data_IF_129092238704
#
_entry.id   IF_129092238704
#
_cell.length_a   1.000
_cell.length_b   1.000
_cell.length_c   1.000
_cell.angle_alpha   90.00
_cell.angle_beta   90.00
_cell.angle_gamma   90.00
#
_symmetry.space_group_name_H-M   'P 1'
#
loop_
_entity.id
_entity.type
_entity.pdbx_description
1 polymer ?
#
# COMPACT_ATOMS: atom_id res chain seq x y z
N UNK A 1 30.09 -9.50 -11.87
CA UNK A 1 29.51 -7.72 -11.50
C UNK A 1 28.41 -7.05 -12.50
N UNK A 2 28.43 -8.06 -13.80
CA UNK A 2 27.34 -7.12 -14.79
C UNK A 2 26.00 -7.57 -14.62
N UNK A 3 25.45 -8.93 -13.75
CA UNK A 3 24.50 -9.20 -13.33
C UNK A 3 23.56 -8.43 -12.29
N UNK A 4 24.42 -7.47 -11.40
CA UNK A 4 23.37 -7.32 -10.65
C UNK A 4 23.37 -5.36 -10.89
N UNK A 5 24.12 -5.08 -11.88
CA UNK A 5 24.28 -3.76 -11.90
C UNK A 5 22.50 -4.06 -13.17
N UNK A 6 22.55 -4.27 -14.29
CA UNK A 6 21.25 -4.48 -15.40
C UNK A 6 19.97 -4.97 -14.31
N UNK A 7 20.13 -5.53 -13.43
CA UNK A 7 18.55 -6.03 -12.56
C UNK A 7 18.35 -4.94 -11.45
N UNK A 8 19.45 -3.87 -11.07
CA UNK A 8 19.09 -2.54 -10.26
C UNK A 8 19.01 -1.75 -11.68
N UNK A 9 18.74 -1.35 -12.77
CA UNK A 9 18.56 -0.48 -13.84
C UNK A 9 17.57 -0.82 -14.24
N UNK A 10 16.85 -1.88 -14.36
CA UNK A 10 15.30 -2.58 -14.34
C UNK A 10 14.73 -2.12 -13.56
N UNK A 11 14.62 -2.29 -12.39
CA UNK A 11 14.21 -2.16 -11.29
C UNK A 11 13.37 -0.29 -10.86
N UNK A 12 14.66 0.08 -11.55
CA UNK A 12 14.45 1.38 -10.85
C UNK A 12 13.79 2.25 -12.68
N UNK A 13 13.80 1.49 -13.67
CA UNK A 13 12.95 1.36 -14.55
C UNK A 13 11.27 1.44 -14.64
N UNK A 14 11.09 0.56 -13.65
CA UNK A 14 9.77 -0.17 -12.91
C UNK A 14 9.00 1.44 -12.29
N UNK A 15 10.19 1.58 -11.34
CA UNK A 15 9.58 2.38 -10.60
C UNK A 15 9.48 3.73 -10.76
N UNK A 16 9.97 4.34 -11.91
CA UNK A 16 10.09 5.54 -12.67
C UNK A 16 8.47 5.41 -13.08
N UNK A 17 8.11 4.15 -13.52
CA UNK A 17 7.13 4.46 -14.45
C UNK A 17 6.28 4.87 -13.47
N UNK A 18 5.59 3.97 -12.63
CA UNK A 18 4.76 4.63 -11.74
C UNK A 18 4.63 5.99 -11.12
N UNK A 19 5.75 6.75 -11.32
CA UNK A 19 5.68 7.80 -10.81
C UNK A 19 5.10 8.61 -12.33
N UNK A 20 5.56 8.47 -13.04
CA UNK A 20 5.41 9.29 -14.49
C UNK A 20 3.71 9.02 -14.70
N UNK A 21 3.30 10.50 -14.64
CA UNK A 21 1.75 11.04 -15.11
C UNK A 21 1.47 10.45 -16.65
N UNK A 22 1.33 10.08 -17.00
CA UNK A 22 0.73 9.76 -18.63
C UNK A 22 2.64 9.29 -19.54
N UNK A 23 1.69 9.60 -21.28
CA UNK A 23 3.00 9.68 -22.06
C UNK A 23 3.24 10.79 -22.16
N UNK A 24 4.34 10.82 -22.68
CA UNK A 24 5.40 11.70 -22.96
C UNK A 24 4.63 12.87 -24.21
N UNK A 25 4.64 14.48 -24.35
CA UNK A 25 3.65 14.76 -25.28
C UNK A 25 5.05 14.76 -26.53
N UNK A 26 3.82 14.40 -27.64
CA UNK A 26 4.65 14.09 -28.66
C UNK A 26 4.80 15.59 -29.22
N UNK A 27 6.43 16.32 -29.35
CA UNK A 27 6.64 17.16 -29.88
C UNK A 27 7.12 17.22 -31.11
N UNK A 28 7.10 16.24 -32.12
CA UNK A 28 7.26 16.42 -33.57
C UNK A 28 6.20 17.04 -34.42
N UNK A 29 4.86 16.95 -34.25
CA UNK A 29 3.43 17.78 -34.81
C UNK A 29 3.58 19.27 -34.41
N UNK A 30 4.19 19.52 -33.54
CA UNK A 30 4.05 21.25 -33.59
C UNK A 30 4.96 22.35 -34.11
N UNK A 31 4.05 23.27 -34.41
CA UNK A 31 4.15 24.20 -35.36
C UNK A 31 4.91 25.38 -34.46
N UNK A 32 4.18 25.50 -33.42
CA UNK A 32 4.76 26.82 -32.73
C UNK A 32 5.94 26.23 -31.63
N UNK A 33 6.87 27.28 -32.19
CA UNK A 33 8.47 27.31 -31.76
C UNK A 33 8.63 27.71 -29.91
N UNK A 34 7.84 28.31 -29.90
CA UNK A 34 7.78 28.90 -28.22
C UNK A 34 6.77 27.96 -27.40
N UNK A 35 5.95 27.14 -27.78
CA UNK A 35 5.27 25.92 -26.88
C UNK A 35 5.72 25.00 -26.93
N UNK A 36 6.75 24.78 -28.37
CA UNK A 36 7.88 23.56 -28.09
C UNK A 36 8.45 23.19 -27.28
N UNK A 37 9.22 24.62 -26.94
CA UNK A 37 10.15 24.96 -26.20
C UNK A 37 9.74 25.05 -24.77
N UNK A 38 8.62 25.70 -24.26
CA UNK A 38 7.67 25.33 -22.99
C UNK A 38 7.55 23.76 -22.70
N UNK A 39 7.05 22.86 -23.90
CA UNK A 39 6.70 21.70 -23.19
C UNK A 39 7.91 20.74 -23.29
N UNK A 40 8.89 21.11 -23.64
CA UNK A 40 10.05 20.12 -24.12
C UNK A 40 10.54 20.72 -22.45
N UNK A 41 10.62 22.19 -22.03
CA UNK A 41 10.87 22.16 -20.67
C UNK A 41 10.55 21.41 -19.43
N UNK A 42 8.81 21.09 -20.00
CA UNK A 42 7.92 20.40 -18.45
C UNK A 42 8.18 19.27 -18.81
N UNK A 43 8.41 18.74 -19.59
CA UNK A 43 8.67 16.74 -19.68
C UNK A 43 9.81 17.01 -19.03
N UNK A 44 10.68 17.82 -19.55
CA UNK A 44 12.18 17.30 -18.64
C UNK A 44 11.83 17.43 -16.74
N UNK A 45 11.11 18.17 -16.87
CA UNK A 45 10.73 18.69 -15.01
C UNK A 45 9.92 17.73 -14.87
N UNK A 46 8.82 16.74 -15.26
CA UNK A 46 8.66 15.77 -14.94
C UNK A 46 9.50 14.49 -15.10
N UNK A 47 9.93 14.37 -16.41
CA UNK A 47 11.08 13.05 -16.15
C UNK A 47 12.28 13.20 -14.69
N UNK A 48 12.43 14.36 -14.40
CA UNK A 48 13.24 14.73 -12.82
C UNK A 48 12.27 14.43 -12.09
N UNK A 49 11.33 15.07 -12.12
CA UNK A 49 10.26 14.55 -10.57
C UNK A 49 9.99 13.14 -10.46
N UNK A 50 9.99 12.77 -11.68
CA UNK A 50 9.52 11.01 -11.31
C UNK A 50 10.58 10.20 -11.15
N UNK A 51 11.46 10.69 -11.65
CA UNK A 51 13.08 10.46 -11.29
C UNK A 51 13.63 10.22 -9.56
N UNK A 52 13.19 11.82 -9.13
CA UNK A 52 13.88 12.07 -7.91
C UNK A 52 12.59 11.40 -7.28
N UNK A 53 11.24 11.40 -7.54
CA UNK A 53 10.34 10.57 -6.62
C UNK A 53 10.58 8.91 -6.51
N UNK A 54 10.85 8.38 -7.80
CA UNK A 54 11.50 7.02 -7.55
C UNK A 54 12.66 6.56 -6.73
N UNK A 55 13.65 7.55 -6.78
CA UNK A 55 14.86 7.71 -6.03
C UNK A 55 14.53 7.70 -3.98
N UNK A 56 13.75 8.96 -4.06
CA UNK A 56 13.13 9.00 -2.77
C UNK A 56 12.55 7.54 -2.16
N UNK A 57 11.34 7.21 -2.64
CA UNK A 57 11.09 5.64 -2.51
C UNK A 57 11.74 4.57 -2.03
N UNK A 58 13.07 4.17 -2.96
CA UNK A 58 13.70 3.39 -2.93
C UNK A 58 14.72 3.22 -1.84
N UNK A 59 15.14 4.83 -1.29
CA UNK A 59 16.26 4.66 -0.27
C UNK A 59 15.47 5.22 1.18
N UNK A 60 14.25 6.06 1.25
CA UNK A 60 13.95 6.58 2.32
C UNK A 60 12.80 5.79 3.04
N UNK A 61 12.11 5.01 1.92
CA UNK A 61 10.95 4.21 2.72
C UNK A 61 11.04 3.53 3.91
N UNK A 62 11.14 3.58 4.74
CA UNK A 62 11.43 2.74 6.40
C UNK A 62 11.21 1.24 6.27
N UNK A 63 9.67 0.90 5.73
CA UNK A 63 9.07 -0.20 5.83
C UNK A 63 8.63 -0.95 4.49
N UNK A 64 9.21 -2.35 4.53
CA UNK A 64 8.96 -3.22 3.52
C UNK A 64 7.64 -3.97 3.56
N UNK A 65 7.10 -4.19 2.60
CA UNK A 65 5.66 -5.14 2.40
C UNK A 65 5.61 -6.43 3.23
N UNK A 66 4.87 -6.63 3.98
CA UNK A 66 4.99 -8.02 4.40
C UNK A 66 4.29 -9.00 3.34
N UNK A 67 5.09 -10.33 3.87
CA UNK A 67 5.15 -11.33 2.73
C UNK A 67 4.86 -12.49 3.38
N UNK A 68 4.18 -13.64 3.10
CA UNK A 68 4.32 -15.04 3.61
C UNK A 68 5.15 -15.83 2.19
N UNK A 69 6.11 -16.50 2.23
CA UNK A 69 6.70 -17.53 1.72
C UNK A 69 6.77 -19.23 1.91
N UNK A 70 6.39 -20.06 1.53
CA UNK A 70 6.36 -21.12 1.93
C UNK A 70 7.56 -21.97 1.11
N UNK A 71 8.12 -22.74 2.65
CA UNK A 71 9.57 -23.33 1.79
C UNK A 71 8.91 -24.53 1.13
N UNK A 72 9.54 -24.57 0.30
CA UNK A 72 9.36 -26.34 -0.70
C UNK A 72 8.16 -27.33 -0.78
N UNK A 73 7.68 -28.02 0.01
CA UNK A 73 6.63 -28.29 -0.16
C UNK A 73 5.32 -27.91 0.38
N UNK A 74 5.06 -26.57 1.22
CA UNK A 74 4.64 -26.49 2.35
C UNK A 74 3.69 -25.29 1.06
N UNK A 75 1.93 -25.28 1.70
CA UNK A 75 1.41 -24.88 0.64
C UNK A 75 0.97 -23.12 1.63
N UNK A 76 1.40 -22.04 1.12
CA UNK A 76 0.85 -21.04 1.73
C UNK A 76 -0.89 -20.90 2.91
N UNK A 77 -1.69 -21.63 1.75
CA UNK A 77 -3.42 -21.37 2.66
C UNK A 77 -3.08 -22.64 3.66
N UNK A 78 -2.33 -23.57 4.01
CA UNK A 78 -2.58 -24.52 5.20
C UNK A 78 -1.97 -23.56 6.52
N UNK A 79 -1.36 -22.65 6.59
CA UNK A 79 -0.57 -21.77 7.64
C UNK A 79 -2.43 -21.23 8.54
N UNK A 80 -1.90 -21.87 9.37
CA UNK A 80 -3.01 -21.48 10.77
C UNK A 80 -3.07 -20.17 11.84
N UNK A 81 -3.67 -19.46 11.76
CA UNK A 81 -3.63 -17.63 12.22
C UNK A 81 -2.87 -18.00 13.33
N UNK A 82 -2.70 -19.97 14.27
CA UNK A 82 -2.37 -19.58 15.45
C UNK A 82 -0.61 -19.54 15.30
N UNK A 83 0.04 -20.06 13.57
CA UNK A 83 0.74 -19.90 13.90
C UNK A 83 1.74 -19.09 13.67
N UNK A 84 0.97 -18.16 12.74
CA UNK A 84 1.21 -16.95 12.46
C UNK A 84 1.29 -15.91 13.39
N UNK A 85 0.90 -15.65 14.53
CA UNK A 85 0.60 -14.94 15.67
C UNK A 85 1.63 -15.19 16.55
N UNK A 86 2.71 -16.55 16.15
CA UNK A 86 3.66 -16.49 17.01
C UNK A 86 5.02 -16.40 16.29
N UNK A 87 4.78 -16.02 14.79
CA UNK A 87 6.24 -15.83 14.13
C UNK A 87 6.06 -13.96 14.57
N UNK A 88 5.12 -13.51 14.39
CA UNK A 88 5.01 -12.08 14.96
C UNK A 88 5.43 -11.74 15.96
N UNK A 89 6.02 -10.18 16.34
CA UNK A 89 6.11 -8.83 17.24
C UNK A 89 4.63 -9.14 18.44
N UNK A 90 4.68 -8.66 19.81
CA UNK A 90 4.12 -8.73 20.77
C UNK A 90 2.88 -7.79 19.78
N UNK A 91 3.25 -6.14 19.56
CA UNK A 91 2.67 -5.50 19.04
C UNK A 91 1.55 -6.18 17.87
N UNK A 92 2.31 -6.74 16.65
CA UNK A 92 1.48 -7.11 15.67
C UNK A 92 0.34 -8.04 16.02
N UNK A 93 1.09 -9.42 16.85
CA UNK A 93 0.07 -10.06 17.52
C UNK A 93 -1.11 -9.83 18.32
N UNK A 94 -0.99 -8.60 18.85
CA UNK A 94 -2.23 -7.73 19.58
C UNK A 94 -2.94 -7.40 18.38
N UNK A 95 -3.05 -7.24 17.46
CA UNK A 95 -3.89 -7.15 16.34
C UNK A 95 -4.67 -8.28 15.48
N UNK A 96 -4.72 -9.78 15.82
CA UNK A 96 -5.36 -10.47 15.93
C UNK A 96 -6.34 -10.13 17.54
N UNK A 97 -7.37 -10.33 17.09
CA UNK A 97 -8.69 -9.76 18.31
C UNK A 97 -10.17 -10.81 17.60
N UNK A 98 -10.68 -11.21 18.24
CA UNK A 98 -12.44 -12.24 17.91
C UNK A 98 -13.15 -11.11 18.29
N UNK A 99 -14.09 -10.55 17.87
CA UNK A 99 -15.61 -10.05 18.68
C UNK A 99 -16.37 -10.92 18.62
N UNK A 100 -16.30 -11.27 19.64
CA UNK A 100 -18.15 -12.10 19.84
C UNK A 100 -19.39 -11.61 19.79
N UNK A 101 -20.25 -11.26 19.17
CA UNK A 101 -21.60 -10.47 19.24
C UNK A 101 -22.72 -11.57 18.89
N UNK A 102 -22.96 -12.27 19.87
CA UNK A 102 -23.94 -12.94 19.56
C UNK A 102 -25.61 -12.79 19.14
N UNK A 103 -25.55 -12.12 19.65
CA UNK A 103 -27.51 -11.55 20.15
C UNK A 103 -28.11 -10.51 18.82
N UNK A 104 -27.13 -9.97 18.31
CA UNK A 104 -27.92 -8.99 17.53
C UNK A 104 -27.72 -9.64 15.73
N UNK A 105 -27.77 -10.37 15.23
CA UNK A 105 -27.30 -10.91 14.25
C UNK A 105 -26.15 -11.01 13.39
N UNK A 106 -25.94 -11.07 12.41
CA UNK A 106 -24.80 -10.93 11.32
C UNK A 106 -24.27 -9.29 11.37
N UNK A 107 -23.03 -9.60 11.58
CA UNK A 107 -22.35 -7.57 11.55
C UNK A 107 -21.72 -7.58 10.47
N UNK A 108 -22.10 -6.11 9.66
CA UNK A 108 -21.17 -6.12 9.00
C UNK A 108 -19.80 -4.83 9.43
N UNK A 109 -18.71 -4.79 8.72
CA UNK A 109 -17.44 -3.99 9.47
C UNK A 109 -17.34 -2.87 8.12
N UNK A 110 -16.90 -2.04 8.43
CA UNK A 110 -16.35 -1.40 7.67
C UNK A 110 -15.25 -0.33 8.81
N UNK A 111 -14.41 -0.30 7.87
CA UNK A 111 -13.12 0.52 8.22
C UNK A 111 -12.78 2.67 7.95
N UNK A 112 -12.17 3.28 8.72
CA UNK A 112 -11.56 4.11 8.29
C UNK A 112 -10.45 3.93 7.24
N UNK A 113 -10.39 4.51 6.29
CA UNK A 113 -9.28 4.97 5.48
C UNK A 113 -7.43 5.00 5.85
N UNK A 114 -7.58 5.08 6.99
CA UNK A 114 -6.44 4.90 8.14
C UNK A 114 -6.20 3.83 8.54
N UNK A 115 -7.83 3.14 8.85
CA UNK A 115 -7.69 1.89 9.59
C UNK A 115 -8.13 1.82 11.40
N UNK A 116 -7.86 3.66 11.54
CA UNK A 116 -8.02 3.37 13.14
C UNK A 116 -9.36 3.04 13.63
N UNK A 117 -10.49 3.45 13.09
CA UNK A 117 -11.58 2.96 13.52
C UNK A 117 -12.65 2.02 12.56
N UNK A 118 -13.01 1.29 13.49
CA UNK A 118 -13.94 0.45 12.80
C UNK A 118 -15.56 0.85 13.15
N UNK A 119 -16.25 0.69 11.82
CA UNK A 119 -17.65 0.74 12.53
C UNK A 119 -18.39 -0.70 12.62
N UNK A 120 -19.03 -0.93 13.39
CA UNK A 120 -19.55 -2.94 13.34
C UNK A 120 -21.33 -2.15 13.13
N UNK A 121 -21.98 -3.02 12.59
CA UNK A 121 -23.63 -2.63 12.58
C UNK A 121 -23.94 -3.97 12.21
N UNK A 122 -24.82 -4.68 13.50
CA UNK A 122 -25.59 -5.69 13.64
C UNK A 122 -26.93 -5.47 12.75
N UNK A 123 -27.76 -6.74 12.29
CA UNK A 123 -28.95 -6.67 11.16
C UNK A 123 -29.81 -5.91 12.30
N UNK A 124 -29.65 -6.58 13.24
CA UNK A 124 -31.30 -6.01 14.16
C UNK A 124 -30.84 -4.40 15.31
N UNK A 125 -30.07 -3.53 14.66
CA UNK A 125 -29.91 -1.86 14.41
C UNK A 125 -28.58 -2.11 15.61
N UNK A 126 -27.91 -3.09 15.83
CA UNK A 126 -26.70 -2.68 16.70
C UNK A 126 -25.70 -1.79 15.96
N UNK A 127 -25.64 -0.33 15.96
CA UNK A 127 -24.16 0.40 15.70
C UNK A 127 -23.10 0.56 16.86
N UNK A 128 -22.02 -0.09 16.38
CA UNK A 128 -20.64 0.62 17.66
C UNK A 128 -19.77 1.48 16.32
N UNK A 129 -19.31 1.77 17.05
CA UNK A 129 -17.78 2.80 16.70
C UNK A 129 -16.40 2.17 17.66
N UNK A 130 -15.99 1.60 17.27
CA UNK A 130 -14.34 1.07 17.94
C UNK A 130 -13.27 1.48 17.40
N UNK A 131 -12.73 2.47 18.34
CA UNK A 131 -10.83 2.26 18.33
C UNK A 131 -10.29 1.38 18.08
N UNK A 132 -9.77 0.63 17.25
CA UNK A 132 -8.99 -0.59 16.56
C UNK A 132 -7.39 -0.33 17.45
N UNK A 133 -6.94 0.41 17.68
CA UNK A 133 -5.94 0.38 18.51
C UNK A 133 -5.65 0.34 19.89
N UNK A 134 -7.12 0.54 20.59
CA UNK A 134 -7.44 0.47 21.86
C UNK A 134 -8.16 -0.58 22.60
N UNK A 135 -9.09 -1.00 20.99
CA UNK A 135 -10.30 -1.99 21.82
C UNK A 135 -11.48 -1.68 22.30
N UNK A 136 -11.14 0.44 22.30
CA UNK A 136 -12.10 1.35 23.29
C UNK A 136 -13.38 1.24 22.23
N UNK A 137 -14.89 1.16 23.10
CA UNK A 137 -16.16 1.63 22.18
C UNK A 137 -15.62 3.29 22.29
N UNK A 138 -16.17 4.01 20.92
CA UNK A 138 -16.15 5.26 20.89
C UNK A 138 -17.62 5.83 21.81
N UNK A 139 -17.72 5.83 22.74
CA UNK A 139 -19.05 6.43 23.15
C UNK A 139 -19.10 8.36 23.34
N UNK A 140 -19.54 8.89 23.31
CA UNK A 140 -19.83 10.75 23.23
C UNK A 140 -19.43 11.20 24.70
#
# INVERSE_FOLDING_TARGET
MGAKKENSDNEMGEKVKKYLRGEAANLEGLKDKKLKGQLAVREDLYGKSAKTAAKIEKRLLPIEGGYLEAEGIEKTWRIKQESIAHEFDILSSRNQYDIVLAELGPYTLDFTSNGQYMAAAGRKGHLAVVDMKTLNLIKD
#
